data_IF_287774206236
#
_entry.id   IF_287774206236
#
_cell.length_a   1.000
_cell.length_b   1.000
_cell.length_c   1.000
_cell.angle_alpha   90.00
_cell.angle_beta   90.00
_cell.angle_gamma   90.00
#
_symmetry.space_group_name_H-M   'P 1'
#
loop_
_entity.id
_entity.type
_entity.pdbx_description
1 polymer ?
#
# COMPACT_ATOMS: atom_id res chain seq x y z
N UNK A 1 -16.51 24.69 -20.86
CA UNK A 1 -15.75 26.06 -19.64
C UNK A 1 -16.29 26.05 -18.21
N UNK A 2 -16.43 24.48 -18.18
CA UNK A 2 -16.40 24.07 -17.00
C UNK A 2 -15.71 22.53 -16.57
N UNK A 3 -14.20 22.93 -16.70
CA UNK A 3 -13.21 21.67 -15.94
C UNK A 3 -12.57 22.03 -15.56
N UNK A 4 -12.29 22.93 -14.72
CA UNK A 4 -11.08 23.53 -14.01
C UNK A 4 -12.36 24.03 -12.14
N UNK A 5 -13.22 23.61 -12.31
CA UNK A 5 -14.07 24.26 -10.82
C UNK A 5 -13.93 23.21 -10.01
N UNK A 6 -13.18 21.87 -10.02
CA UNK A 6 -13.04 20.86 -8.75
C UNK A 6 -12.19 21.48 -8.02
N UNK A 7 -10.92 22.21 -8.75
CA UNK A 7 -9.58 22.91 -8.12
C UNK A 7 -9.58 23.60 -7.21
N UNK A 8 -10.56 24.62 -6.54
CA UNK A 8 -10.72 25.65 -5.82
C UNK A 8 -11.42 26.02 -4.45
N UNK A 9 -12.22 24.70 -3.68
CA UNK A 9 -12.39 24.86 -2.81
C UNK A 9 -11.50 24.09 -1.45
N UNK A 10 -10.62 24.49 -0.92
CA UNK A 10 -10.19 23.58 -0.29
C UNK A 10 -8.91 24.58 0.83
N UNK A 11 -9.16 25.77 0.63
CA UNK A 11 -8.48 26.46 2.36
C UNK A 11 -9.14 27.85 2.23
N UNK A 12 -9.85 27.70 3.80
CA UNK A 12 -10.22 28.71 4.49
C UNK A 12 -9.71 28.91 5.38
N UNK A 13 -9.92 30.50 6.02
CA UNK A 13 -8.56 31.07 6.50
C UNK A 13 -8.79 30.47 7.83
N UNK A 14 -9.73 29.87 8.45
CA UNK A 14 -9.81 29.06 10.07
C UNK A 14 -8.63 27.50 9.62
N UNK A 15 -9.14 27.15 8.74
CA UNK A 15 -8.12 26.17 7.90
C UNK A 15 -6.43 26.04 8.10
N UNK A 16 -6.11 27.21 7.70
CA UNK A 16 -4.67 27.91 7.89
C UNK A 16 -4.16 28.02 8.94
N UNK A 17 -4.84 28.69 10.23
CA UNK A 17 -4.25 28.36 11.57
C UNK A 17 -4.80 27.25 12.59
N UNK A 18 -5.30 26.66 12.41
CA UNK A 18 -4.90 25.19 12.69
C UNK A 18 -4.37 24.27 11.78
N UNK A 19 -4.29 24.36 10.51
CA UNK A 19 -3.23 23.73 9.34
C UNK A 19 -1.71 24.10 9.93
N UNK A 20 -1.29 25.48 10.21
CA UNK A 20 -0.03 25.73 10.68
C UNK A 20 0.15 25.36 11.81
N UNK A 21 -0.70 25.42 13.16
CA UNK A 21 -0.19 24.66 14.32
C UNK A 21 -0.35 23.15 13.94
N UNK A 22 -1.05 22.59 13.53
CA UNK A 22 -0.78 20.82 13.31
C UNK A 22 0.40 20.60 12.77
N UNK A 23 0.88 20.84 11.65
CA UNK A 23 2.25 20.99 10.69
C UNK A 23 3.05 21.47 11.86
N UNK A 24 3.20 22.33 12.24
CA UNK A 24 4.12 22.94 13.39
C UNK A 24 4.58 21.48 14.00
N UNK A 25 3.51 21.12 15.13
CA UNK A 25 3.65 20.28 15.83
C UNK A 25 3.76 18.70 15.14
N UNK A 26 3.44 18.17 14.52
CA UNK A 26 3.91 17.09 13.65
C UNK A 26 5.12 16.92 13.04
N UNK A 27 5.87 18.13 12.18
CA UNK A 27 7.07 17.95 12.42
C UNK A 27 8.00 18.36 13.20
N UNK A 28 7.71 19.22 14.39
CA UNK A 28 8.57 19.13 15.86
C UNK A 28 8.86 18.06 16.39
N UNK A 29 7.27 16.85 16.38
CA UNK A 29 7.06 15.45 16.58
C UNK A 29 8.35 14.50 15.99
N UNK A 30 8.23 14.65 14.61
CA UNK A 30 9.37 13.98 13.92
C UNK A 30 10.63 14.64 13.82
N UNK A 31 10.59 15.52 13.77
CA UNK A 31 12.00 16.13 13.96
C UNK A 31 13.17 15.43 15.09
N UNK A 32 11.75 15.72 16.45
CA UNK A 32 12.49 15.10 18.16
C UNK A 32 12.68 13.78 18.10
N UNK A 33 11.66 13.13 17.49
CA UNK A 33 12.08 11.47 17.49
C UNK A 33 13.25 10.94 16.69
N UNK A 34 13.48 11.56 15.31
CA UNK A 34 14.75 11.89 14.10
C UNK A 34 15.97 11.82 15.21
N UNK A 35 15.82 13.29 15.74
CA UNK A 35 17.31 13.55 16.64
C UNK A 35 17.57 13.01 17.89
N UNK A 36 16.21 12.20 18.36
CA UNK A 36 16.69 11.22 20.11
C UNK A 36 17.31 9.77 19.02
N UNK A 37 16.76 9.19 17.98
CA UNK A 37 16.97 7.97 17.49
C UNK A 37 19.02 7.96 16.73
N UNK A 38 18.88 9.34 16.47
CA UNK A 38 20.06 9.77 16.28
C UNK A 38 21.56 9.69 17.07
N UNK A 39 20.99 10.86 18.19
CA UNK A 39 21.54 10.64 19.54
C UNK A 39 21.44 9.67 20.53
N UNK A 40 20.57 8.63 20.36
CA UNK A 40 20.46 7.56 21.26
C UNK A 40 21.60 6.62 20.64
N UNK A 41 21.28 6.26 19.35
CA UNK A 41 21.44 5.21 18.70
C UNK A 41 22.71 5.39 17.61
N UNK A 42 23.91 6.87 17.78
CA UNK A 42 24.64 6.83 17.11
C UNK A 42 25.86 6.12 17.32
N UNK A 43 26.38 5.17 18.28
CA UNK A 43 27.34 3.90 18.02
C UNK A 43 27.02 2.55 16.81
N UNK A 44 25.25 2.74 17.17
CA UNK A 44 24.92 1.51 16.14
C UNK A 44 24.69 1.59 15.17
N UNK A 45 24.76 3.09 14.35
CA UNK A 45 23.68 3.70 13.44
C UNK A 45 25.30 3.55 12.13
N UNK A 46 24.98 3.11 11.12
CA UNK A 46 26.56 3.19 10.37
C UNK A 46 26.06 4.69 9.33
N UNK A 47 26.93 4.94 8.75
CA UNK A 47 26.32 6.06 7.77
C UNK A 47 25.09 5.72 6.81
N UNK A 48 24.70 5.01 6.01
CA UNK A 48 23.57 4.56 5.69
C UNK A 48 22.53 4.64 6.40
N UNK A 49 22.80 3.69 7.35
CA UNK A 49 20.96 3.99 8.18
C UNK A 49 20.89 5.41 8.55
N UNK A 50 22.23 6.69 8.62
CA UNK A 50 21.41 7.78 9.59
C UNK A 50 21.15 7.96 8.68
N UNK A 51 21.66 8.45 6.72
CA UNK A 51 21.08 8.75 5.82
C UNK A 51 19.55 8.41 5.65
N UNK A 52 19.45 6.65 5.61
CA UNK A 52 17.93 6.82 5.54
C UNK A 52 17.06 6.99 5.99
N UNK A 53 17.63 7.16 7.84
CA UNK A 53 16.48 7.66 8.78
C UNK A 53 16.40 9.44 8.57
N UNK A 54 17.20 10.16 7.65
CA UNK A 54 17.20 11.21 7.99
C UNK A 54 16.47 11.80 6.34
N UNK A 55 16.22 10.88 5.49
CA UNK A 55 15.94 10.79 4.25
C UNK A 55 14.72 10.36 4.59
N UNK A 56 13.65 9.73 5.13
CA UNK A 56 12.97 9.17 5.52
C UNK A 56 11.83 10.29 6.43
N UNK A 57 12.50 10.29 7.15
CA UNK A 57 12.07 11.74 7.95
C UNK A 57 11.51 13.10 7.16
N UNK A 58 12.19 13.06 6.27
CA UNK A 58 12.38 14.26 4.86
C UNK A 58 10.95 13.78 4.09
N UNK A 59 10.99 12.68 3.53
CA UNK A 59 10.33 12.20 2.91
C UNK A 59 8.82 12.19 3.14
N UNK A 60 8.59 11.80 5.02
CA UNK A 60 7.14 11.64 5.39
C UNK A 60 6.98 13.01 6.14
N UNK A 61 8.05 14.11 6.26
CA UNK A 61 7.35 15.25 6.68
C UNK A 61 7.08 15.90 5.56
N UNK A 62 7.61 15.63 4.13
CA UNK A 62 7.26 16.50 2.80
C UNK A 62 5.59 15.48 2.67
N UNK A 63 6.26 14.33 2.58
CA UNK A 63 4.26 13.59 1.73
C UNK A 63 3.41 14.17 3.46
N UNK A 64 3.51 14.36 4.18
CA UNK A 64 2.31 14.94 5.32
C UNK A 64 1.84 16.23 5.56
N UNK A 65 2.68 17.14 4.64
CA UNK A 65 2.54 18.03 4.68
C UNK A 65 1.47 18.57 3.46
N UNK A 66 2.09 17.90 2.15
CA UNK A 66 1.40 17.71 0.99
C UNK A 66 -0.04 16.87 0.97
N UNK A 67 -0.18 16.14 2.06
CA UNK A 67 -1.05 14.97 2.28
C UNK A 67 -1.21 14.92 3.83
N UNK A 68 -2.68 15.88 4.86
CA UNK A 68 -2.15 15.90 5.54
C UNK A 68 -2.99 15.11 6.97
N UNK A 69 -3.71 14.19 5.87
CA UNK A 69 -4.07 13.16 6.21
C UNK A 69 -3.22 11.97 6.83
N UNK A 70 -1.72 11.83 6.09
CA UNK A 70 -1.17 10.93 6.66
C UNK A 70 -0.42 11.40 8.30
N UNK A 71 -0.49 12.78 8.46
CA UNK A 71 -0.48 13.14 9.84
C UNK A 71 -0.72 12.02 10.97
N UNK A 72 -2.50 12.24 11.20
CA UNK A 72 -3.03 10.96 12.06
C UNK A 72 -2.81 9.64 11.71
N UNK A 73 -2.45 9.38 11.05
CA UNK A 73 -2.09 7.71 10.28
C UNK A 73 -1.36 7.43 10.88
N UNK A 74 0.18 8.14 10.56
CA UNK A 74 1.52 8.31 11.23
C UNK A 74 1.44 8.19 12.76
N UNK A 75 0.98 9.34 13.71
CA UNK A 75 0.83 9.85 15.40
C UNK A 75 0.02 8.24 15.53
N UNK A 76 -1.05 7.77 14.76
CA UNK A 76 -1.72 6.67 15.49
C UNK A 76 -1.15 5.67 15.14
N UNK A 77 -0.11 5.37 14.06
CA UNK A 77 0.31 3.86 14.27
C UNK A 77 1.84 4.02 15.23
N UNK A 78 2.25 4.90 14.95
CA UNK A 78 3.74 5.05 15.91
C UNK A 78 3.19 4.93 17.58
N UNK A 79 2.00 5.33 17.84
CA UNK A 79 1.23 5.55 19.34
C UNK A 79 1.53 3.71 19.85
N UNK A 80 0.46 3.05 19.06
CA UNK A 80 0.22 1.75 18.49
C UNK A 80 1.24 0.84 19.06
N UNK A 81 2.20 0.79 18.11
CA UNK A 81 3.90 0.33 17.59
C UNK A 81 4.15 0.32 18.79
N UNK A 82 4.66 2.21 19.81
CA UNK A 82 5.58 2.22 20.95
C UNK A 82 4.84 1.68 21.83
N UNK A 83 3.50 1.46 22.12
CA UNK A 83 2.81 1.09 23.03
C UNK A 83 2.87 -0.81 23.13
N UNK A 84 2.94 -1.12 22.13
CA UNK A 84 3.45 -2.78 21.72
C UNK A 84 4.53 -3.34 22.66
N UNK A 85 5.38 -2.22 21.64
CA UNK A 85 6.99 -2.69 21.79
C UNK A 85 7.09 -1.96 23.56
N UNK A 86 6.52 -0.89 24.32
CA UNK A 86 6.59 -0.52 25.78
C UNK A 86 5.66 -1.79 26.78
N UNK A 87 5.09 -2.85 26.11
CA UNK A 87 4.32 -3.94 26.88
C UNK A 87 5.16 -5.28 26.54
N UNK A 88 6.23 -5.46 25.65
CA UNK A 88 6.69 -6.81 25.17
C UNK A 88 7.55 -6.64 25.96
N UNK A 89 8.20 -5.34 26.74
CA UNK A 89 9.70 -5.42 27.48
C UNK A 89 10.81 -6.28 27.21
N UNK A 90 11.43 -6.65 25.96
CA UNK A 90 11.83 -7.14 25.33
C UNK A 90 11.78 -9.16 24.99
N UNK A 91 10.51 -9.15 25.47
CA UNK A 91 10.41 -10.55 25.77
C UNK A 91 9.41 -10.88 25.13
N UNK A 92 9.54 -11.67 23.88
CA UNK A 92 8.43 -12.72 23.12
C UNK A 92 7.12 -13.13 23.76
N UNK A 93 7.83 -14.00 25.00
CA UNK A 93 6.21 -14.64 25.14
C UNK A 93 5.37 -13.73 26.09
N UNK A 94 5.46 -12.36 26.55
CA UNK A 94 4.77 -11.47 26.32
C UNK A 94 3.61 -10.97 25.93
N UNK A 95 3.66 -11.83 24.47
CA UNK A 95 1.78 -11.76 23.84
C UNK A 95 1.09 -12.78 23.92
N UNK A 96 1.46 -13.77 24.88
CA UNK A 96 0.56 -14.61 25.11
C UNK A 96 0.21 -14.38 26.44
N UNK A 97 0.48 -13.16 27.16
CA UNK A 97 -0.47 -12.95 28.86
C UNK A 97 -0.89 -11.89 28.70
N UNK A 98 0.14 -10.77 28.15
CA UNK A 98 -0.03 -9.40 28.12
C UNK A 98 -1.50 -9.41 27.22
N UNK A 99 -3.18 -8.92 27.82
CA UNK A 99 -4.28 -8.66 27.67
C UNK A 99 -4.16 -7.72 26.16
N UNK A 100 -3.72 -6.41 26.17
CA UNK A 100 -3.43 -5.41 25.45
C UNK A 100 -2.40 -6.13 23.76
N UNK A 101 -1.69 -6.71 24.03
CA UNK A 101 -0.49 -7.36 23.11
C UNK A 101 -1.69 -8.35 22.55
N UNK A 102 -2.25 -9.49 23.06
CA UNK A 102 -2.56 -10.48 22.95
C UNK A 102 -3.98 -10.37 21.91
N UNK A 103 -4.65 -9.15 22.08
CA UNK A 103 -6.37 -8.85 21.47
C UNK A 103 -5.82 -7.72 20.51
N UNK A 104 -5.03 -7.05 20.89
CA UNK A 104 -5.02 -5.89 19.77
C UNK A 104 -3.36 -5.33 19.03
N UNK A 105 -2.45 -5.40 19.91
CA UNK A 105 -0.86 -4.91 19.67
C UNK A 105 -0.24 -5.99 18.99
N UNK A 106 -0.01 -7.34 19.36
CA UNK A 106 0.97 -8.26 18.56
C UNK A 106 0.45 -8.01 16.95
N UNK A 107 1.65 -7.80 16.42
CA UNK A 107 1.32 -7.54 14.75
C UNK A 107 0.46 -8.68 14.20
N UNK A 108 0.09 -10.27 14.67
CA UNK A 108 -1.23 -10.94 14.10
C UNK A 108 -2.74 -10.02 14.54
N UNK A 109 -2.87 -10.03 15.41
CA UNK A 109 -3.70 -8.98 16.47
C UNK A 109 -4.17 -7.96 15.11
N UNK A 110 -3.51 -6.81 15.12
CA UNK A 110 -2.97 -5.56 14.48
C UNK A 110 -3.87 -5.98 13.39
N UNK A 111 -2.81 -7.35 12.07
CA UNK A 111 -3.47 -7.34 10.58
C UNK A 111 -5.15 -8.36 10.78
N UNK A 112 -5.54 -8.49 12.12
CA UNK A 112 -6.38 -9.12 12.11
C UNK A 112 -7.74 -7.76 12.25
N UNK A 113 -7.45 -6.77 13.20
CA UNK A 113 -7.89 -5.94 13.38
C UNK A 113 -8.38 -5.21 11.86
N UNK A 114 -7.13 -4.84 11.24
CA UNK A 114 -7.27 -4.42 9.86
C UNK A 114 -8.10 -4.91 8.93
N UNK A 115 -7.74 -6.45 8.93
CA UNK A 115 -8.39 -7.13 7.96
C UNK A 115 -10.20 -7.13 8.18
N UNK A 116 -10.75 -7.03 9.62
CA UNK A 116 -12.09 -7.12 10.09
C UNK A 116 -12.13 -5.51 9.23
N UNK A 117 -11.34 -4.21 9.53
CA UNK A 117 -11.82 -3.01 9.07
C UNK A 117 -12.17 -2.80 8.32
N UNK A 118 -10.99 -3.79 7.23
CA UNK A 118 -11.27 -3.40 6.00
C UNK A 118 -12.55 -3.72 5.43
N UNK A 119 -12.88 -4.94 5.84
CA UNK A 119 -14.32 -6.32 5.22
C UNK A 119 -15.57 -5.07 5.81
N UNK A 120 -15.49 -4.33 7.28
CA UNK A 120 -16.43 -3.47 7.04
C UNK A 120 -16.43 -2.47 6.25
N UNK A 121 -15.50 -1.55 5.84
CA UNK A 121 -15.50 -0.94 5.18
C UNK A 121 -16.30 -0.87 3.64
N UNK A 122 -15.80 -2.14 2.98
CA UNK A 122 -16.33 -2.56 1.81
C UNK A 122 -17.90 -2.77 2.13
N UNK A 123 -17.86 -3.24 3.35
CA UNK A 123 -19.93 -3.70 3.71
C UNK A 123 -20.65 -2.10 3.78
N UNK A 124 -20.01 -0.97 4.86
CA UNK A 124 -20.57 0.25 4.43
C UNK A 124 -20.75 0.69 3.10
N UNK A 125 -19.28 0.71 2.41
CA UNK A 125 -19.58 1.18 0.92
C UNK A 125 -20.47 0.43 0.36
N UNK A 126 -21.28 -0.43 0.32
CA UNK A 126 -21.47 -1.57 -0.25
C UNK A 126 -23.04 -0.74 -0.31
N UNK A 127 -23.42 -0.80 1.65
CA UNK A 127 -24.96 -0.27 2.42
C UNK A 127 -24.74 1.23 1.24
N UNK A 128 -23.84 2.20 1.53
CA UNK A 128 -24.06 3.65 0.77
C UNK A 128 -24.00 3.44 -0.36
N UNK A 129 -23.95 2.55 -1.38
CA UNK A 129 -23.85 2.52 -3.07
C UNK A 129 -25.06 1.97 -2.93
N UNK A 130 -26.15 0.74 -2.31
CA UNK A 130 -27.07 0.24 -2.66
C UNK A 130 -28.23 1.72 -2.10
N UNK A 131 -27.84 2.22 -1.14
CA UNK A 131 -28.88 3.42 -0.25
C UNK A 131 -28.84 4.52 -0.92
N UNK A 132 -27.61 4.91 -1.91
CA UNK A 132 -26.71 6.29 -2.04
C UNK A 132 -27.24 7.25 -0.87
N UNK A 133 -26.08 6.69 0.22
CA UNK A 133 -26.02 7.27 1.40
C UNK A 133 -25.03 7.58 1.31
N UNK A 134 -24.70 9.19 1.39
CA UNK A 134 -23.24 10.03 1.61
C UNK A 134 -22.94 9.39 3.37
N UNK A 135 -23.66 8.72 4.35
CA UNK A 135 -23.15 8.97 5.77
C UNK A 135 -22.53 7.36 5.60
N UNK A 136 -23.62 6.60 4.98
CA UNK A 136 -23.03 5.03 4.78
C UNK A 136 -21.71 4.88 4.02
N UNK A 137 -21.12 5.64 3.11
CA UNK A 137 -19.93 6.03 2.36
C UNK A 137 -19.16 6.41 3.44
N UNK A 138 -19.42 7.68 4.29
CA UNK A 138 -18.20 8.38 5.31
C UNK A 138 -17.83 7.57 6.54
N UNK A 139 -19.21 6.58 7.11
CA UNK A 139 -18.30 5.04 7.69
C UNK A 139 -17.79 4.65 7.48
N UNK A 140 -17.85 3.94 5.92
CA UNK A 140 -16.92 3.07 5.08
C UNK A 140 -15.45 3.79 4.90
N UNK A 141 -15.12 4.86 4.31
CA UNK A 141 -14.20 5.57 4.93
C UNK A 141 -13.11 5.53 6.29
N UNK A 142 -13.84 5.68 6.85
CA UNK A 142 -13.31 5.83 8.24
C UNK A 142 -13.07 4.38 8.87
N UNK A 143 -13.44 3.33 8.37
CA UNK A 143 -13.16 1.84 8.38
C UNK A 143 -12.18 1.67 7.79
N UNK A 144 -12.13 2.09 6.25
CA UNK A 144 -10.69 2.00 5.65
C UNK A 144 -9.56 2.69 6.50
N UNK A 145 -9.39 3.83 7.06
CA UNK A 145 -8.76 4.47 7.57
C UNK A 145 -8.31 3.85 9.28
N UNK A 146 -9.54 3.59 9.87
CA UNK A 146 -8.80 2.74 10.86
C UNK A 146 -8.27 1.72 10.52
N UNK A 147 -8.56 0.54 9.38
CA UNK A 147 -7.84 -0.71 8.94
C UNK A 147 -6.54 -0.39 8.27
N UNK A 148 -6.10 0.86 7.95
CA UNK A 148 -4.83 1.45 7.33
C UNK A 148 -3.94 1.70 8.56
N UNK A 149 -4.38 2.11 9.88
CA UNK A 149 -3.61 2.43 11.06
C UNK A 149 -3.13 0.70 11.59
N UNK A 150 -4.15 0.16 11.94
CA UNK A 150 -3.74 -1.13 12.27
C UNK A 150 -2.80 -1.89 11.51
N UNK A 151 -2.92 -1.85 10.31
CA UNK A 151 -1.73 -2.84 9.16
C UNK A 151 -0.79 -1.89 9.13
N UNK A 152 -0.76 -0.49 9.61
CA UNK A 152 1.12 0.28 9.52
C UNK A 152 1.13 -0.55 10.62
N UNK A 153 0.43 -0.02 12.10
CA UNK A 153 1.05 -0.58 13.14
C UNK A 153 1.50 -1.87 13.31
N UNK A 154 0.48 -2.80 12.59
CA UNK A 154 0.99 -4.46 12.88
C UNK A 154 2.00 -4.84 11.97
N UNK A 155 2.27 -3.95 11.17
CA UNK A 155 3.84 -4.41 10.08
C UNK A 155 4.75 -3.76 10.83
N UNK A 156 4.77 -2.33 11.37
CA UNK A 156 5.72 -1.87 12.99
C UNK A 156 5.98 -2.51 13.83
N UNK A 157 4.91 -3.32 14.72
CA UNK A 157 4.95 -4.40 15.15
C UNK A 157 5.75 -5.37 15.26
N UNK A 158 5.29 -5.59 13.81
CA UNK A 158 6.13 -7.29 13.09
C UNK A 158 7.36 -6.88 13.22
N UNK A 159 8.22 -6.09 12.56
CA UNK A 159 9.44 -5.56 12.63
C UNK A 159 10.03 -5.77 13.60
N UNK A 160 9.41 -5.54 14.73
CA UNK A 160 10.08 -5.51 16.50
C UNK A 160 9.73 -6.65 16.79
N UNK A 161 9.12 -7.98 16.65
CA UNK A 161 8.99 -8.77 16.63
C UNK A 161 9.97 -9.88 16.13
N UNK A 162 10.23 -9.39 14.78
CA UNK A 162 11.39 -10.27 14.32
C UNK A 162 12.94 -10.06 14.77
N UNK A 163 13.45 -8.97 15.45
CA UNK A 163 14.34 -8.98 16.39
C UNK A 163 14.04 -9.46 17.61
N UNK A 164 13.32 -9.49 18.38
CA UNK A 164 13.09 -10.36 19.24
C UNK A 164 13.02 -11.10 19.24
N UNK A 165 12.72 -11.96 18.48
CA UNK A 165 13.48 -13.38 17.88
C UNK A 165 15.07 -14.08 17.65
N UNK A 166 15.70 -12.85 17.23
CA UNK A 166 17.02 -12.58 17.01
C UNK A 166 17.60 -11.65 16.06
N UNK A 167 19.04 -11.35 16.39
CA UNK A 167 19.37 -10.25 15.64
C UNK A 167 19.27 -10.81 13.81
N UNK A 168 19.72 -11.71 13.32
CA UNK A 168 19.91 -12.75 12.56
C UNK A 168 18.11 -12.65 11.79
N UNK A 169 17.32 -12.47 12.64
CA UNK A 169 15.96 -12.67 12.28
C UNK A 169 15.49 -11.55 11.65
N UNK A 170 16.02 -10.41 12.53
CA UNK A 170 15.15 -9.01 12.21
C UNK A 170 15.25 -8.78 10.87
N UNK A 171 14.01 -8.30 10.59
CA UNK A 171 14.11 -7.80 9.00
C UNK A 171 12.86 -6.98 8.82
N UNK A 172 12.46 -5.87 7.91
CA UNK A 172 11.52 -5.35 7.37
C UNK A 172 10.34 -6.48 6.53
N UNK A 173 8.78 -6.46 7.03
CA UNK A 173 7.95 -7.16 6.80
C UNK A 173 7.15 -7.02 5.43
N UNK A 174 8.18 -7.61 4.34
CA UNK A 174 8.02 -7.66 2.97
C UNK A 174 8.73 -8.73 2.47
N UNK A 175 8.96 -10.05 3.37
CA UNK A 175 9.90 -10.97 3.18
C UNK A 175 8.92 -12.28 2.47
N UNK A 176 7.21 -12.49 2.75
CA UNK A 176 7.01 -13.54 2.70
C UNK A 176 5.35 -13.48 1.87
N UNK A 177 4.58 -14.32 1.29
CA UNK A 177 3.09 -13.90 1.08
C UNK A 177 2.55 -13.38 1.69
N UNK A 178 2.20 -13.74 3.11
CA UNK A 178 1.58 -13.28 3.96
C UNK A 178 1.62 -11.42 4.50
N UNK A 179 3.27 -11.23 3.95
CA UNK A 179 3.52 -9.63 4.88
C UNK A 179 3.36 -8.68 3.12
N UNK A 180 3.55 -9.68 2.04
CA UNK A 180 3.49 -8.84 0.70
C UNK A 180 2.04 -8.42 0.75
N UNK A 181 0.81 -9.59 1.05
CA UNK A 181 -0.06 -8.83 0.65
C UNK A 181 -0.87 -7.83 1.66
N UNK A 182 -0.37 -7.59 3.22
CA UNK A 182 -0.81 -7.06 4.40
C UNK A 182 -0.55 -5.16 3.37
N UNK A 183 0.83 -5.50 3.18
CA UNK A 183 1.78 -4.19 2.40
C UNK A 183 0.80 -3.95 0.95
N UNK A 184 0.24 -4.58 0.05
CA UNK A 184 -0.25 -4.66 -0.52
C UNK A 184 -1.74 -3.90 -0.29
N UNK A 185 -2.68 -4.61 0.67
CA UNK A 185 -4.00 -3.95 1.11
C UNK A 185 -4.05 -2.52 1.94
N UNK A 186 -2.63 -2.26 2.33
CA UNK A 186 -2.80 -0.70 3.13
C UNK A 186 -2.15 -0.15 1.86
N UNK A 187 -0.86 -0.01 1.00
CA UNK A 187 -0.62 0.77 0.03
C UNK A 187 -2.00 1.00 -1.21
N UNK A 188 -2.87 -0.01 -1.03
CA UNK A 188 -3.86 0.09 -2.14
C UNK A 188 -5.15 0.55 -1.30
N UNK A 189 -5.28 0.55 -0.14
CA UNK A 189 -6.38 1.72 0.30
C UNK A 189 -5.62 2.77 0.71
N UNK A 190 -4.48 3.28 0.85
CA UNK A 190 -3.98 4.67 0.91
C UNK A 190 -4.34 5.17 -0.43
N UNK A 191 -3.82 4.19 -1.50
CA UNK A 191 -4.05 4.91 -2.94
C UNK A 191 -5.25 5.41 -2.87
N UNK A 192 -6.23 4.55 -3.11
CA UNK A 192 -7.75 4.60 -2.69
C UNK A 192 -7.94 5.73 -1.94
N UNK A 193 -7.94 6.13 -0.76
CA UNK A 193 -8.18 7.43 0.23
C UNK A 193 -7.76 8.09 -0.02
N UNK A 194 -6.10 8.42 -1.06
CA UNK A 194 -5.76 9.69 -1.11
C UNK A 194 -6.77 10.23 -2.42
N UNK A 195 -6.97 9.40 -3.38
CA UNK A 195 -8.07 9.54 -4.87
C UNK A 195 -9.54 10.53 -4.23
N UNK A 196 -10.08 9.14 -3.14
CA UNK A 196 -11.32 9.71 -2.41
C UNK A 196 -11.15 11.11 -1.52
N UNK A 197 -10.40 11.61 -1.33
CA UNK A 197 -10.19 13.06 -0.23
C UNK A 197 -10.07 14.22 -1.56
N UNK A 198 -9.02 13.79 -2.26
CA UNK A 198 -8.62 15.12 -3.30
C UNK A 198 -9.26 15.18 -4.11
N UNK A 199 -10.16 14.29 -5.07
CA UNK A 199 -11.54 14.36 -5.88
C UNK A 199 -12.80 13.81 -5.06
N UNK A 200 -13.08 13.88 -4.03
CA UNK A 200 -14.40 14.13 -3.13
C UNK A 200 -15.17 12.69 -3.30
N UNK A 201 -14.83 11.52 -4.24
CA UNK A 201 -15.57 10.62 -5.04
C UNK A 201 -15.47 9.63 -4.26
N UNK A 202 -16.64 8.98 -2.92
CA UNK A 202 -17.15 8.14 -2.39
C UNK A 202 -17.18 6.55 -2.57
N UNK A 203 -18.07 7.21 -3.82
CA UNK A 203 -18.51 5.87 -4.59
C UNK A 203 -17.93 5.20 -5.36
N UNK A 204 -16.24 5.19 -5.70
CA UNK A 204 -15.81 4.48 -5.93
C UNK A 204 -14.58 3.18 -4.94
N UNK A 205 -15.08 3.60 -3.69
CA UNK A 205 -14.80 2.86 -2.39
C UNK A 205 -15.62 1.47 -2.21
N UNK A 206 -16.76 1.35 -3.03
CA UNK A 206 -17.43 -0.33 -3.30
C UNK A 206 -16.16 -1.02 -4.03
N UNK A 207 -15.80 -0.29 -5.10
CA UNK A 207 -14.61 -0.95 -6.35
C UNK A 207 -14.10 -1.35 -5.44
N UNK A 208 -13.28 -0.58 -4.77
CA UNK A 208 -11.51 -0.32 -4.60
C UNK A 208 -11.30 -1.47 -3.32
N UNK A 209 -12.38 -0.67 -2.03
CA UNK A 209 -12.38 -1.98 -0.72
C UNK A 209 -12.57 -3.14 -1.16
N UNK A 210 -13.24 -3.68 -2.47
CA UNK A 210 -13.73 -5.16 -2.12
C UNK A 210 -12.82 -5.89 -3.01
N UNK A 211 -11.87 -4.98 -3.85
CA UNK A 211 -10.52 -5.53 -4.55
C UNK A 211 -9.41 -5.76 -3.06
N UNK A 212 -9.39 -4.84 -2.36
CA UNK A 212 -8.69 -4.75 -0.84
C UNK A 212 -9.22 -6.09 -0.18
N UNK A 213 -10.63 -6.18 0.06
CA UNK A 213 -10.94 -7.27 1.06
C UNK A 213 -11.24 -8.63 0.15
N UNK A 214 -11.20 -8.91 -0.93
CA UNK A 214 -10.78 -10.16 -1.96
C UNK A 214 -9.02 -10.06 -1.34
N UNK A 215 -8.58 -9.35 -1.45
CA UNK A 215 -6.49 -9.67 -1.05
C UNK A 215 -6.54 -10.32 0.20
N UNK A 216 -7.30 -9.77 1.20
CA UNK A 216 -7.60 -9.87 2.69
C UNK A 216 -7.86 -11.36 2.91
N UNK A 217 -8.79 -12.07 2.26
CA UNK A 217 -9.30 -13.30 2.00
C UNK A 217 -8.66 -14.13 1.63
N UNK A 218 -7.49 -13.84 0.56
CA UNK A 218 -6.88 -14.62 0.11
C UNK A 218 -5.47 -14.59 0.87
N UNK A 219 -5.42 -13.50 1.85
CA UNK A 219 -3.94 -13.52 2.63
C UNK A 219 -4.17 -14.54 3.75
N UNK A 220 -5.76 -14.48 4.20
CA UNK A 220 -5.81 -15.18 5.29
C UNK A 220 -6.05 -16.22 5.21
N UNK A 221 -6.30 -17.05 4.01
CA UNK A 221 -6.71 -18.57 3.15
C UNK A 221 -5.23 -19.30 2.98
N UNK A 222 -4.89 -18.55 1.95
CA UNK A 222 -3.71 -18.86 1.80
C UNK A 222 -2.12 -18.98 2.45
N UNK A 223 -2.41 -17.70 3.52
CA UNK A 223 -1.22 -17.25 4.77
C UNK A 223 -1.22 -18.28 5.48
N UNK A 224 -2.22 -19.07 6.29
CA UNK A 224 -2.30 -20.07 7.05
C UNK A 224 -0.91 -20.85 7.09
N UNK A 225 0.10 -20.52 7.73
CA UNK A 225 1.57 -21.31 8.34
C UNK A 225 2.66 -20.14 7.41
N UNK A 226 2.08 -18.92 6.72
CA UNK A 226 3.41 -17.85 6.47
C UNK A 226 3.46 -16.92 7.53
N UNK A 227 2.19 -16.76 8.10
CA UNK A 227 1.88 -16.12 9.22
C UNK A 227 3.23 -15.87 10.57
N UNK A 228 3.86 -17.14 10.68
CA UNK A 228 5.12 -17.40 11.61
C UNK A 228 6.37 -16.22 11.00
N UNK A 229 7.28 -15.87 11.17
CA UNK A 229 8.46 -15.39 10.99
C UNK A 229 9.76 -16.05 10.89
N UNK A 230 10.15 -16.06 10.18
CA UNK A 230 11.02 -17.11 9.23
C UNK A 230 12.40 -16.30 9.09
N UNK A 231 13.45 -16.76 9.64
CA UNK A 231 14.57 -16.48 8.76
C UNK A 231 14.84 -15.98 7.36
N UNK A 232 15.34 -14.58 7.29
CA UNK A 232 15.26 -14.73 5.90
C UNK A 232 16.82 -15.87 4.90
N UNK A 233 16.13 -15.96 4.09
CA UNK A 233 16.96 -16.93 2.88
C UNK A 233 18.23 -16.08 2.17
N UNK A 234 19.29 -16.16 2.13
CA UNK A 234 20.30 -15.31 1.94
C UNK A 234 20.19 -14.21 0.88
N UNK A 235 19.39 -14.76 -0.05
CA UNK A 235 19.33 -13.70 -1.29
C UNK A 235 18.20 -12.93 -1.12
N UNK A 236 17.79 -12.74 -0.03
CA UNK A 236 17.28 -11.75 0.55
C UNK A 236 17.55 -10.66 1.74
N UNK A 237 18.90 -11.06 2.08
CA UNK A 237 19.39 -10.10 2.80
C UNK A 237 20.21 -8.84 2.61
N UNK A 238 19.60 -8.24 1.43
CA UNK A 238 20.06 -7.16 0.73
C UNK A 238 19.31 -5.86 0.83
N UNK A 239 19.94 -4.81 0.80
CA UNK A 239 19.21 -3.52 1.04
C UNK A 239 18.37 -3.37 -0.29
N UNK A 240 18.47 -3.71 -1.11
CA UNK A 240 17.24 -3.44 -2.58
C UNK A 240 16.30 -4.24 -2.40
N UNK A 241 16.26 -5.60 -1.74
CA UNK A 241 15.04 -5.85 -1.32
C UNK A 241 13.56 -4.97 -0.74
N UNK A 242 14.63 -4.27 0.33
CA UNK A 242 14.04 -3.57 1.54
C UNK A 242 12.99 -2.26 0.83
N UNK A 243 13.92 -1.45 -0.63
CA UNK A 243 13.46 -0.44 -1.20
C UNK A 243 12.46 -1.13 -2.67
N UNK A 244 13.23 -2.00 -3.49
CA UNK A 244 12.54 -2.97 -4.67
C UNK A 244 10.82 -3.38 -4.18
N UNK A 245 11.13 -4.12 -3.42
CA UNK A 245 9.99 -4.52 -2.66
C UNK A 245 8.96 -3.20 -2.92
N UNK A 246 9.08 -2.93 -1.77
CA UNK A 246 8.02 -1.47 -1.62
C UNK A 246 7.62 -0.83 -2.62
N UNK A 247 8.57 -0.29 -3.73
CA UNK A 247 7.80 0.47 -4.95
C UNK A 247 6.98 -0.98 -6.20
N UNK A 248 7.04 -1.79 -6.07
CA UNK A 248 6.55 -2.99 -6.96
C UNK A 248 5.14 -2.78 -6.48
N UNK A 249 5.05 -2.76 -5.02
CA UNK A 249 3.41 -2.69 -4.77
C UNK A 249 2.64 -1.58 -4.63
N UNK A 250 3.76 -0.34 -4.75
CA UNK A 250 3.07 1.09 -4.89
C UNK A 250 2.55 0.40 -6.42
N UNK A 251 3.44 0.13 -7.47
CA UNK A 251 3.06 -0.33 -8.84
C UNK A 251 1.66 -1.17 -8.61
N UNK A 252 1.63 -2.25 -8.19
CA UNK A 252 0.51 -3.17 -8.09
C UNK A 252 -0.77 -2.26 -7.80
N UNK A 253 -0.83 -1.65 -6.53
CA UNK A 253 -1.89 -1.34 -5.91
C UNK A 253 -2.56 -0.30 -7.25
N UNK A 254 -1.62 0.59 -7.73
CA UNK A 254 -2.00 1.54 -8.46
C UNK A 254 -2.64 1.23 -9.67
N UNK A 255 -2.18 -0.09 -10.70
CA UNK A 255 -2.64 -1.07 -11.67
C UNK A 255 -3.94 -1.70 -11.38
N UNK A 256 -4.00 -2.02 -9.92
CA UNK A 256 -5.46 -2.65 -9.38
C UNK A 256 -6.36 -1.51 -9.28
N UNK A 257 -6.34 -0.63 -8.87
CA UNK A 257 -6.88 0.33 -9.12
C UNK A 257 -7.73 0.82 -10.49
N UNK A 258 -6.74 0.90 -11.56
CA UNK A 258 -7.00 1.30 -12.44
C UNK A 258 -7.94 0.35 -13.23
N UNK A 259 -7.68 -1.30 -12.69
CA UNK A 259 -9.03 -2.06 -13.58
C UNK A 259 -9.85 -1.82 -12.55
N UNK A 260 -10.07 -1.30 -11.38
CA UNK A 260 -11.25 -0.94 -10.62
C UNK A 260 -11.98 0.18 -11.47
N UNK A 261 -11.44 1.47 -11.94
CA UNK A 261 -12.18 2.47 -12.32
C UNK A 261 -12.95 1.85 -13.83
N UNK A 262 -11.72 1.00 -14.63
CA UNK A 262 -11.91 0.36 -16.11
C UNK A 262 -13.36 -0.33 -15.68
N UNK A 263 -13.79 -1.21 -14.49
CA UNK A 263 -14.78 -2.12 -14.49
C UNK A 263 -15.99 -0.87 -13.93
N UNK A 264 -15.81 0.37 -13.58
CA UNK A 264 -16.84 1.09 -12.97
C UNK A 264 -17.45 2.13 -14.25
N UNK A 265 -15.92 2.29 -15.35
CA UNK A 265 -16.14 2.53 -16.45
C UNK A 265 -17.18 2.25 -16.98
N UNK A 266 -17.00 0.30 -17.55
CA UNK A 266 -17.97 -0.56 -18.33
C UNK A 266 -19.10 -0.45 -17.51
N UNK A 267 -19.08 -0.19 -16.26
CA UNK A 267 -20.70 -0.56 -15.84
C UNK A 267 -21.44 1.25 -16.11
N UNK A 268 -20.74 1.92 -15.88
CA UNK A 268 -21.39 3.60 -15.73
C UNK A 268 -22.51 3.95 -17.02
N UNK A 269 -22.14 2.58 -18.21
CA UNK A 269 -23.06 3.26 -18.82
C UNK A 269 -24.77 2.63 -19.41
N UNK A 270 -24.70 1.76 -17.88
CA UNK A 270 -26.31 0.87 -18.03
C UNK A 270 -27.02 1.77 -16.86
N UNK A 271 -28.42 2.09 -17.12
CA UNK A 271 -29.19 2.93 -16.66
C UNK A 271 -29.30 2.85 -14.50
N UNK A 272 -28.69 1.14 -14.16
CA UNK A 272 -28.92 1.12 -13.09
C UNK A 272 -27.48 2.12 -12.04
N UNK A 273 -26.17 2.11 -12.99
CA UNK A 273 -24.80 2.53 -12.47
C UNK A 273 -25.11 3.72 -12.54
N UNK A 274 -25.54 4.31 -13.60
CA UNK A 274 -25.54 5.54 -13.98
C UNK A 274 -25.41 6.56 -13.27
N UNK A 275 -26.65 6.46 -12.30
CA UNK A 275 -26.88 7.36 -11.18
C UNK A 275 -25.85 7.40 -9.94
N UNK A 276 -25.09 6.35 -9.36
CA UNK A 276 -24.40 5.43 -9.07
C UNK A 276 -23.01 5.97 -8.76
N UNK A 277 -22.53 6.45 -10.11
CA UNK A 277 -20.99 6.19 -10.23
C UNK A 277 -21.08 7.66 -11.27
N UNK A 278 -19.46 7.67 -10.83
CA UNK A 278 -19.00 9.34 -11.35
C UNK A 278 -19.25 8.98 -13.09
N UNK A 279 -18.81 10.18 -13.42
CA UNK A 279 -18.70 10.14 -15.35
C UNK A 279 -18.17 9.28 -15.75
N UNK A 280 -17.95 8.75 -16.87
CA UNK A 280 -17.22 8.32 -17.49
C UNK A 280 -16.00 8.64 -18.24
N UNK A 281 -16.10 10.02 -18.40
CA UNK A 281 -14.86 11.14 -18.70
C UNK A 281 -14.57 10.46 -17.46
N UNK A 282 -14.72 11.16 -16.45
CA UNK A 282 -13.41 11.34 -14.84
C UNK A 282 -13.04 9.96 -14.81
N UNK A 283 -13.85 8.70 -14.84
CA UNK A 283 -13.54 7.29 -15.04
C UNK A 283 -12.19 7.04 -15.53
N UNK A 284 -12.03 7.38 -16.73
CA UNK A 284 -10.99 7.52 -17.98
C UNK A 284 -9.89 7.75 -17.34
N UNK A 285 -9.59 9.11 -16.61
CA UNK A 285 -8.98 10.24 -16.20
C UNK A 285 -8.17 9.15 -15.29
N UNK A 286 -8.89 8.91 -14.05
CA UNK A 286 -8.66 8.03 -13.29
C UNK A 286 -7.74 6.88 -13.60
N UNK A 287 -8.43 6.33 -14.43
CA UNK A 287 -7.91 4.99 -15.22
C UNK A 287 -6.30 5.36 -15.48
N UNK A 288 -6.23 6.49 -16.38
CA UNK A 288 -4.58 7.21 -17.12
C UNK A 288 -4.28 7.30 -15.42
N UNK A 289 -4.33 8.17 -14.60
CA UNK A 289 -3.77 8.68 -13.79
C UNK A 289 -2.74 8.03 -12.86
N UNK A 290 -3.72 6.58 -12.33
CA UNK A 290 -3.17 5.29 -11.76
C UNK A 290 -2.58 4.00 -12.83
N UNK A 291 -2.59 4.40 -13.90
CA UNK A 291 -1.76 3.46 -14.82
C UNK A 291 -0.47 4.11 -14.61
N UNK A 292 -0.50 5.48 -15.03
CA UNK A 292 0.99 6.30 -15.14
C UNK A 292 1.65 6.48 -13.58
N UNK A 293 1.14 6.81 -12.69
CA UNK A 293 1.39 6.46 -11.28
C UNK A 293 1.93 4.90 -10.99
N UNK A 294 1.47 3.81 -11.60
CA UNK A 294 1.79 2.47 -11.32
C UNK A 294 2.90 1.90 -12.17
N UNK A 295 3.01 2.69 -13.28
CA UNK A 295 4.33 2.43 -14.63
C UNK A 295 5.48 2.95 -14.00
N UNK A 296 5.42 4.64 -13.40
CA UNK A 296 6.54 4.98 -12.95
C UNK A 296 7.32 4.08 -12.03
N UNK A 297 6.10 3.94 -11.07
CA UNK A 297 7.17 3.43 -9.50
C UNK A 297 7.42 2.00 -10.12
N UNK A 298 7.07 0.98 -10.98
CA UNK A 298 7.28 -0.34 -11.46
C UNK A 298 8.41 -0.01 -12.18
N UNK A 299 8.44 0.92 -12.71
CA UNK A 299 10.00 1.05 -13.84
C UNK A 299 11.17 1.11 -12.83
N UNK A 300 10.66 1.97 -11.68
CA UNK A 300 11.54 2.28 -11.01
C UNK A 300 11.94 0.56 -9.88
N UNK A 301 11.08 0.01 -9.66
CA UNK A 301 11.10 -1.51 -9.31
C UNK A 301 12.03 -2.36 -10.16
N UNK A 302 11.19 -2.47 -11.23
CA UNK A 302 12.43 -2.79 -12.36
C UNK A 302 13.90 -3.19 -12.31
N UNK A 303 14.03 -1.49 -12.31
CA UNK A 303 15.58 -1.52 -12.22
C UNK A 303 16.20 -1.71 -11.06
N UNK A 304 15.59 -1.25 -9.90
CA UNK A 304 15.87 -1.78 -8.45
C UNK A 304 15.97 -3.65 -8.48
N UNK A 305 15.32 -3.93 -9.03
CA UNK A 305 15.21 -5.40 -9.15
C UNK A 305 16.36 -6.04 -9.47
N UNK A 306 16.92 -5.24 -11.31
CA UNK A 306 18.07 -5.70 -12.05
C UNK A 306 18.95 -5.25 -10.98
N UNK A 307 19.08 -4.40 -10.01
CA UNK A 307 20.11 -4.19 -9.34
C UNK A 307 20.35 -5.11 -8.48
N UNK A 308 19.64 -5.47 -7.46
CA UNK A 308 19.34 -7.03 -6.45
C UNK A 308 19.82 -7.87 -7.44
N UNK A 309 19.21 -8.53 -8.37
CA UNK A 309 19.65 -9.42 -9.38
C UNK A 309 20.88 -9.77 -9.42
N UNK A 310 22.04 -8.44 -9.87
CA UNK A 310 23.04 -8.43 -9.55
C UNK A 310 23.48 -8.91 -8.48
N UNK A 311 23.27 -8.23 -7.74
CA UNK A 311 24.03 -9.09 -6.21
C UNK A 311 24.15 -10.09 -6.09
N UNK A 312 22.97 -10.35 -6.30
CA UNK A 312 22.36 -12.03 -6.09
C UNK A 312 22.95 -13.03 -6.66
N UNK A 313 22.64 -12.80 -7.80
CA UNK A 313 23.30 -13.92 -8.47
C UNK A 313 24.74 -13.64 -9.50
N UNK A 314 25.13 -12.71 -9.79
CA UNK A 314 25.99 -12.16 -10.54
C UNK A 314 25.81 -11.27 -11.80
N UNK A 315 24.38 -11.07 -12.36
CA UNK A 315 23.75 -10.79 -13.24
C UNK A 315 22.54 -10.36 -12.96
N UNK A 316 22.17 -8.77 -13.72
CA UNK A 316 21.11 -8.20 -14.35
C UNK A 316 19.77 -8.49 -14.58
N UNK A 317 20.07 -9.71 -15.65
CA UNK A 317 18.85 -10.25 -16.07
C UNK A 317 19.33 -11.75 -16.05
N UNK A 318 18.54 -12.52 -15.57
CA UNK A 318 18.72 -13.94 -16.13
C UNK A 318 17.52 -14.71 -16.93
N UNK A 319 16.76 -14.22 -17.14
CA UNK A 319 15.24 -14.73 -18.10
C UNK A 319 14.23 -15.04 -17.12
N UNK A 320 14.45 -15.22 -15.63
CA UNK A 320 13.48 -16.20 -15.10
C UNK A 320 12.17 -15.80 -15.01
N UNK A 321 11.68 -16.84 -15.15
CA UNK A 321 9.86 -16.49 -15.35
C UNK A 321 9.45 -15.31 -14.47
N UNK A 322 9.77 -14.92 -13.28
CA UNK A 322 9.64 -13.33 -12.22
C UNK A 322 10.23 -12.38 -13.23
N UNK A 323 11.09 -12.30 -13.55
CA UNK A 323 11.82 -11.44 -14.51
C UNK A 323 10.96 -10.90 -15.88
N UNK A 324 11.06 -12.04 -16.17
CA UNK A 324 10.11 -12.02 -17.81
C UNK A 324 8.87 -11.69 -17.72
N UNK A 325 7.98 -11.99 -16.60
CA UNK A 325 6.70 -11.50 -16.28
C UNK A 325 6.40 -9.99 -15.62
N UNK A 326 7.62 -9.84 -14.82
CA UNK A 326 8.09 -7.96 -14.84
C UNK A 326 7.88 -7.63 -16.08
N UNK A 327 8.73 -7.73 -16.93
CA UNK A 327 8.89 -7.40 -18.40
C UNK A 327 7.73 -7.23 -19.33
N UNK A 328 6.85 -8.07 -19.06
CA UNK A 328 5.53 -8.17 -19.46
C UNK A 328 4.14 -7.71 -19.18
N UNK A 329 4.32 -7.71 -18.07
CA UNK A 329 3.62 -6.19 -17.22
C UNK A 329 4.11 -4.90 -17.63
N UNK A 330 5.47 -4.86 -17.88
CA UNK A 330 6.28 -3.37 -18.08
C UNK A 330 5.92 -3.18 -19.54
N UNK A 331 5.55 -3.91 -20.38
CA UNK A 331 5.62 -3.65 -22.02
C UNK A 331 3.60 -3.16 -21.92
N UNK A 332 3.32 -3.99 -21.36
CA UNK A 332 1.91 -3.93 -21.48
C UNK A 332 0.88 -2.83 -20.92
N UNK A 333 1.56 -2.15 -19.86
CA UNK A 333 1.50 -1.05 -19.66
C UNK A 333 2.03 0.46 -20.08
N UNK A 334 3.34 0.11 -20.45
CA UNK A 334 3.67 1.04 -21.30
C UNK A 334 3.06 1.41 -23.00
N UNK A 335 2.40 0.54 -23.33
CA UNK A 335 1.76 -0.30 -24.49
C UNK A 335 0.30 0.48 -24.29
N UNK A 336 -0.39 0.65 -23.14
CA UNK A 336 -1.64 1.07 -22.58
C UNK A 336 -1.31 2.50 -22.90
N UNK A 337 -0.13 3.34 -22.43
CA UNK A 337 -0.09 4.60 -21.91
C UNK A 337 0.28 4.95 -23.53
N UNK A 338 1.40 4.67 -24.13
CA UNK A 338 1.87 5.23 -25.63
C UNK A 338 0.12 5.18 -26.23
N UNK A 339 -0.91 4.14 -26.47
CA UNK A 339 -1.81 4.33 -27.11
C UNK A 339 -2.91 5.18 -26.39
N UNK A 340 -2.88 5.91 -25.02
CA UNK A 340 -3.60 6.82 -24.73
C UNK A 340 -2.99 7.97 -24.42
N UNK A 341 -2.02 8.22 -24.76
CA UNK A 341 -1.09 9.60 -24.90
C UNK A 341 -0.50 9.86 -26.64
N UNK A 342 -0.12 8.66 -27.50
CA UNK A 342 -0.28 9.14 -28.61
C UNK A 342 -1.32 9.14 -29.65
N UNK A 343 -2.18 7.68 -29.46
CA UNK A 343 -3.05 7.60 -30.21
C UNK A 343 -4.27 8.09 -29.90
N UNK A 344 -4.60 9.12 -29.01
CA UNK A 344 -5.46 9.09 -27.91
C UNK A 344 -6.63 8.95 -28.32
N UNK A 345 -6.24 7.20 -28.16
CA UNK A 345 -7.75 6.04 -27.90
C UNK A 345 -8.22 6.33 -26.53
N UNK A 346 -9.60 5.87 -25.64
CA UNK A 346 -10.20 6.65 -24.95
C UNK A 346 -11.23 5.28 -24.71
N UNK A 347 -11.77 5.16 -23.67
CA UNK A 347 -13.25 4.51 -23.57
C UNK A 347 -13.17 2.86 -23.27
N UNK A 348 -14.06 2.55 -24.15
CA UNK A 348 -14.24 0.55 -23.79
C UNK A 348 -13.28 -0.02 -24.02
N UNK A 349 -12.24 0.12 -24.93
CA UNK A 349 -11.31 -0.19 -25.09
C UNK A 349 -9.93 -0.60 -24.23
N UNK A 350 -9.93 0.66 -23.24
CA UNK A 350 -8.69 0.69 -22.50
C UNK A 350 -9.51 0.27 -21.19
N UNK A 351 -10.87 0.41 -21.00
CA UNK A 351 -11.11 0.08 -19.60
C UNK A 351 -11.10 -1.45 -19.77
N UNK A 352 -11.60 -2.23 -20.52
CA UNK A 352 -11.40 -3.37 -21.00
C UNK A 352 -9.48 -3.79 -20.49
N UNK A 353 -8.78 -3.57 -21.19
CA UNK A 353 -7.25 -3.35 -20.82
C UNK A 353 -6.71 -3.37 -19.95
N UNK A 354 -7.90 -2.33 -19.03
CA UNK A 354 -6.75 -2.21 -17.60
C UNK A 354 -7.34 -3.65 -17.03
N UNK A 355 -8.29 -4.06 -17.09
CA UNK A 355 -8.94 -5.30 -16.70
C UNK A 355 -7.94 -6.12 -17.01
N UNK A 356 -7.81 -6.35 -18.03
CA UNK A 356 -6.56 -7.66 -18.51
C UNK A 356 -5.09 -7.47 -18.62
N UNK A 357 -4.95 -6.10 -17.96
CA UNK A 357 -3.54 -5.44 -17.19
C UNK A 357 -3.78 -6.42 -15.88
N UNK A 358 -4.62 -6.15 -15.04
CA UNK A 358 -4.38 -6.19 -13.57
C UNK A 358 -4.32 -8.13 -13.51
N UNK A 359 -5.19 -8.52 -15.07
CA UNK A 359 -4.77 -10.30 -14.92
C UNK A 359 -3.47 -10.61 -15.14
N UNK A 360 -2.61 -9.45 -16.06
CA UNK A 360 -1.85 -10.18 -16.41
C UNK A 360 -0.52 -9.76 -14.91
N UNK A 361 -0.79 -8.36 -14.10
CA UNK A 361 -0.52 -8.66 -13.10
C UNK A 361 -0.44 -9.00 -11.86
N UNK A 362 -1.18 -9.73 -11.84
CA UNK A 362 -2.04 -11.19 -10.55
C UNK A 362 -0.77 -12.00 -10.84
N UNK A 363 -1.25 -12.30 -12.41
CA UNK A 363 0.01 -13.60 -12.69
C UNK A 363 1.28 -13.37 -12.51
N UNK A 364 1.85 -12.42 -12.96
CA UNK A 364 2.92 -11.95 -12.71
C UNK A 364 3.76 -11.98 -11.19
N UNK A 365 2.85 -11.00 -10.57
CA UNK A 365 3.03 -11.57 -8.77
C UNK A 365 2.72 -12.78 -8.09
N UNK A 366 1.73 -13.15 -8.73
CA UNK A 366 0.76 -14.83 -8.02
C UNK A 366 0.68 -16.01 -8.74
N UNK A 367 0.58 -15.38 -9.96
CA UNK A 367 0.65 -17.08 -10.73
C UNK A 367 2.10 -17.64 -11.34
N UNK A 368 3.31 -16.90 -11.04
CA UNK A 368 4.55 -16.79 -11.32
C UNK A 368 4.94 -17.91 -10.31
N UNK A 369 4.30 -17.40 -9.13
CA UNK A 369 4.69 -18.31 -7.56
C UNK A 369 4.12 -19.78 -7.42
N UNK A 370 3.16 -19.49 -8.15
CA UNK A 370 2.13 -20.81 -7.87
C UNK A 370 2.17 -22.05 -9.19
N UNK A 371 2.75 -21.40 -10.00
CA UNK A 371 2.93 -22.27 -11.22
C UNK A 371 3.54 -22.36 -12.09
N UNK A 372 5.18 -21.33 -12.00
CA UNK A 372 6.43 -21.97 -12.50
C UNK A 372 7.61 -21.68 -11.50
N UNK A 373 8.49 -22.82 -11.60
CA UNK A 373 9.61 -22.73 -11.11
C UNK A 373 11.15 -21.85 -11.64
N UNK A 374 11.58 -21.32 -10.60
CA UNK A 374 13.00 -20.45 -11.03
C UNK A 374 13.50 -20.08 -9.89
N UNK A 375 14.47 -19.00 -10.04
CA UNK A 375 15.10 -18.23 -9.15
C UNK A 375 14.59 -17.48 -8.04
N UNK A 376 13.38 -17.22 -8.01
CA UNK A 376 12.67 -16.77 -7.16
C UNK A 376 11.54 -17.71 -6.49
N UNK A 377 10.96 -18.78 -6.75
CA UNK A 377 10.19 -19.98 -5.70
C UNK A 377 10.98 -19.63 -4.00
N UNK A 378 10.73 -18.47 -3.43
CA UNK A 378 10.88 -18.21 -2.00
C UNK A 378 9.37 -18.78 -1.42
N UNK A 379 8.14 -18.77 -2.11
CA UNK A 379 7.03 -19.39 -1.40
C UNK A 379 6.66 -19.89 -2.30
N UNK A 380 6.96 -21.31 -2.34
CA UNK A 380 5.39 -22.56 -2.67
C UNK A 380 4.56 -22.58 -1.97
N UNK A 381 3.09 -22.37 -1.86
CA UNK A 381 2.14 -22.77 -0.98
C UNK A 381 2.43 -24.57 -0.35
#
# INVERSE_FOLDING_TARGET
MTMLAYSNTLFNAADRRYGVLRHGLFIGALLGATCYALLRYSAQLDVFDSAILIASAIGLGFMALAWPALQPLAASAAALAMSAIALYRGQLPAADHVFLLKYFLTSQSAIMWMGLSYWASTTLYALGWLRQSHYWMKLGTRCAWAGSVFGLAGLLVRWYESYLMGPDIGHIPVSNLYEVFVLFSFLTTMLYLHIEQHFGSRQLGLFAMALVSAAVVFMFKYGMGAHEIQPLIPALKSYWMKIHVPANFIGYGAFSMAAMFGAAWLLAGRPFFASRLPSRAWLDELSYKAIALGFVFFTIATILGALWAAEAWGGYWSWDPKETWALIVWLNYAAWLHTRLVKNVRGALLAWWSLVGFVITLFAFLGVNMFLSGLHSYGSL
#
